data_IF_652745239108
#
_entry.id   IF_652745239108
#
_cell.length_a   1.000
_cell.length_b   1.000
_cell.length_c   1.000
_cell.angle_alpha   90.00
_cell.angle_beta   90.00
_cell.angle_gamma   90.00
#
_symmetry.space_group_name_H-M   'P 1'
#
loop_
_entity.id
_entity.type
_entity.pdbx_description
1 polymer ?
#
# COMPACT_ATOMS: atom_id res chain seq x y z
N UNK A 1 -21.74 -22.52 15.58
CA UNK A 1 -21.90 -21.60 14.65
C UNK A 1 -22.90 -20.17 14.39
N UNK A 2 -22.47 -19.32 15.19
CA UNK A 2 -23.49 -18.39 15.61
C UNK A 2 -23.27 -17.14 14.04
N UNK A 3 -24.34 -17.48 13.69
CA UNK A 3 -24.86 -16.61 12.26
C UNK A 3 -25.19 -14.81 13.20
N UNK A 4 -24.43 -14.15 12.55
CA UNK A 4 -25.07 -12.63 12.67
C UNK A 4 -25.82 -12.14 12.21
N UNK A 5 -27.33 -11.30 12.60
CA UNK A 5 -28.29 -10.76 12.03
C UNK A 5 -28.24 -9.39 12.20
N UNK A 6 -27.93 -8.67 10.71
CA UNK A 6 -27.73 -7.40 10.55
C UNK A 6 -29.15 -7.02 10.15
N UNK A 7 -30.63 -7.29 10.10
CA UNK A 7 -31.62 -7.09 9.46
C UNK A 7 -31.92 -5.25 10.27
N UNK A 8 -31.03 -5.28 10.83
CA UNK A 8 -31.38 -3.80 11.29
C UNK A 8 -30.76 -2.33 11.10
N UNK A 9 -29.87 -2.64 10.85
CA UNK A 9 -28.67 -1.07 9.76
C UNK A 9 -29.62 -0.35 9.48
N UNK A 10 -29.86 0.51 9.59
CA UNK A 10 -30.56 1.95 9.17
C UNK A 10 -29.23 2.65 8.24
N UNK A 11 -29.22 2.39 6.91
CA UNK A 11 -28.20 3.41 5.75
C UNK A 11 -28.19 4.32 6.21
N UNK A 12 -27.53 5.16 7.05
CA UNK A 12 -26.74 6.47 6.97
C UNK A 12 -26.67 7.40 5.93
N UNK A 13 -26.24 8.46 5.16
CA UNK A 13 -26.37 9.09 3.95
C UNK A 13 -24.83 8.85 3.25
N UNK A 14 -25.27 8.24 2.60
CA UNK A 14 -23.95 7.50 1.79
C UNK A 14 -22.96 9.23 1.45
N UNK A 15 -22.51 9.30 1.91
CA UNK A 15 -21.12 10.38 1.78
C UNK A 15 -20.57 10.03 0.15
N UNK A 16 -20.99 10.98 -0.76
CA UNK A 16 -20.57 9.98 -2.29
C UNK A 16 -19.15 10.14 -2.09
N UNK A 17 -18.14 8.85 -2.63
CA UNK A 17 -17.54 8.73 -2.35
C UNK A 17 -15.93 9.61 -3.28
N UNK A 18 -15.01 10.29 -2.76
CA UNK A 18 -14.16 11.43 -3.63
C UNK A 18 -13.90 10.50 -4.27
N UNK A 19 -14.04 11.84 -5.66
CA UNK A 19 -13.71 11.25 -6.85
C UNK A 19 -12.40 10.25 -7.62
N UNK A 20 -11.59 10.56 -6.69
CA UNK A 20 -10.21 9.99 -6.53
C UNK A 20 -10.03 9.02 -6.04
N UNK A 21 -11.06 7.93 -5.12
CA UNK A 21 -11.29 6.74 -4.67
C UNK A 21 -12.52 5.90 -5.46
N UNK A 22 -11.88 4.52 -6.09
CA UNK A 22 -12.61 3.88 -6.82
C UNK A 22 -12.90 2.65 -5.65
N UNK A 23 -14.54 2.44 -5.42
CA UNK A 23 -14.63 1.21 -4.50
C UNK A 23 -14.67 -0.28 -5.28
N UNK A 24 -14.02 -0.71 -5.10
CA UNK A 24 -14.10 -2.14 -5.93
C UNK A 24 -13.97 -3.48 -4.54
N UNK A 25 -14.24 -3.97 -4.80
CA UNK A 25 -14.58 -5.68 -4.45
C UNK A 25 -13.58 -6.37 -4.82
N UNK A 26 -12.74 -6.86 -3.73
CA UNK A 26 -11.33 -7.53 -3.85
C UNK A 26 -11.44 -8.25 -2.84
N UNK A 27 -11.22 -10.14 -3.04
CA UNK A 27 -10.54 -10.90 -2.32
C UNK A 27 -8.80 -10.51 -1.64
N UNK A 28 -8.60 -10.48 -0.53
CA UNK A 28 -7.10 -10.72 0.05
C UNK A 28 -7.32 -11.85 1.06
N UNK A 29 -6.23 -12.71 0.94
CA UNK A 29 -6.23 -13.86 2.02
C UNK A 29 -5.81 -12.85 3.64
N UNK A 30 -6.54 -13.90 4.18
CA UNK A 30 -6.88 -13.70 5.98
C UNK A 30 -5.88 -13.23 6.29
N UNK A 31 -4.64 -13.93 6.12
CA UNK A 31 -3.23 -13.30 7.05
C UNK A 31 -2.62 -12.01 6.72
N UNK A 32 -2.84 -11.40 5.55
CA UNK A 32 -2.63 -10.22 4.74
C UNK A 32 -3.41 -9.09 5.76
N UNK A 33 -4.58 -9.20 5.79
CA UNK A 33 -5.88 -8.65 6.36
C UNK A 33 -5.40 -8.51 7.51
N UNK A 34 -5.28 -9.60 8.86
CA UNK A 34 -4.97 -9.31 9.54
C UNK A 34 -3.57 -8.98 10.19
N UNK A 35 -2.68 -8.70 9.14
CA UNK A 35 -1.38 -8.29 9.56
C UNK A 35 -1.39 -6.65 9.46
N UNK A 36 -2.06 -6.22 8.68
CA UNK A 36 -2.31 -4.67 8.22
C UNK A 36 -3.52 -4.14 9.92
N UNK A 37 -4.04 -5.09 9.74
CA UNK A 37 -4.80 -4.90 11.29
C UNK A 37 -4.23 -4.61 12.46
N UNK A 38 -3.59 -5.23 12.77
CA UNK A 38 -2.19 -5.31 13.64
C UNK A 38 -1.56 -4.14 13.75
N UNK A 39 -0.57 -3.62 12.68
CA UNK A 39 0.23 -2.95 12.35
C UNK A 39 -0.72 -1.51 12.56
N UNK A 40 -1.86 -1.14 12.46
CA UNK A 40 -2.76 -0.09 12.72
C UNK A 40 -3.46 0.20 14.41
N UNK A 41 -3.09 -1.21 14.62
CA UNK A 41 -3.62 -1.12 16.14
C UNK A 41 -2.58 -1.03 17.13
N UNK A 42 -0.83 -1.22 16.76
CA UNK A 42 0.12 -0.90 17.56
C UNK A 42 0.45 0.48 17.06
N UNK A 43 -0.08 1.14 16.45
CA UNK A 43 0.11 2.60 16.12
C UNK A 43 -0.61 3.24 16.53
N UNK A 44 -1.52 3.21 17.77
CA UNK A 44 -2.82 3.56 18.74
C UNK A 44 -4.18 3.74 17.72
N UNK A 45 -4.34 3.01 16.78
CA UNK A 45 -5.49 2.77 15.95
C UNK A 45 -5.44 3.72 15.03
N UNK A 46 -6.42 3.26 13.77
CA UNK A 46 -6.02 3.29 12.21
C UNK A 46 -6.72 3.22 11.50
N UNK A 47 -6.69 3.05 9.92
CA UNK A 47 -7.72 2.78 9.38
C UNK A 47 -6.39 1.75 8.50
N UNK A 48 -6.92 0.19 8.45
CA UNK A 48 -6.06 -0.90 7.40
C UNK A 48 -6.22 -0.69 6.58
N UNK A 49 -7.75 -0.12 5.64
CA UNK A 49 -7.66 0.10 4.24
C UNK A 49 -6.45 1.13 4.01
N UNK A 50 -6.52 2.33 4.60
CA UNK A 50 -6.02 3.58 4.04
C UNK A 50 -3.89 2.74 4.02
N UNK A 51 -3.72 2.29 4.85
CA UNK A 51 -2.39 1.14 4.90
C UNK A 51 -1.92 0.45 3.65
N UNK A 52 -3.15 -0.62 3.30
CA UNK A 52 -3.07 -1.16 2.21
C UNK A 52 -2.69 -0.37 1.14
N UNK A 53 -3.66 0.48 1.20
CA UNK A 53 -3.46 1.43 -0.17
C UNK A 53 -2.16 2.21 -0.47
N UNK A 54 -1.65 2.77 0.72
CA UNK A 54 -0.33 3.22 0.90
C UNK A 54 0.68 2.30 0.91
N UNK A 55 1.08 1.26 0.70
CA UNK A 55 1.57 0.25 0.60
C UNK A 55 1.54 -0.23 -0.94
N UNK A 56 0.48 -0.28 -1.30
CA UNK A 56 -0.07 -0.53 -2.67
C UNK A 56 0.60 0.78 -3.84
N UNK A 57 0.98 1.79 -3.23
CA UNK A 57 1.42 3.06 -4.25
C UNK A 57 3.05 3.01 -3.80
N UNK A 58 3.57 2.40 -2.50
CA UNK A 58 5.26 2.61 -2.60
C UNK A 58 5.04 1.56 -3.58
N UNK A 59 4.63 0.77 -3.58
CA UNK A 59 5.17 -0.43 -4.67
C UNK A 59 5.26 -0.04 -6.25
N UNK A 60 3.60 0.76 -6.91
CA UNK A 60 4.15 0.94 -7.61
C UNK A 60 5.00 2.56 -7.82
N UNK A 61 5.47 2.84 -7.15
CA UNK A 61 6.38 3.90 -7.44
C UNK A 61 7.68 3.39 -7.16
N UNK A 62 7.97 2.47 -6.55
CA UNK A 62 9.24 1.59 -6.63
C UNK A 62 9.81 0.81 -7.63
N UNK A 63 8.46 0.62 -8.51
CA UNK A 63 8.33 -0.03 -9.83
C UNK A 63 8.37 0.53 -11.06
N UNK A 64 8.14 1.82 -11.32
CA UNK A 64 7.86 2.95 -11.60
C UNK A 64 9.21 3.61 -12.10
N UNK A 65 9.35 4.08 -10.62
CA UNK A 65 11.19 4.49 -10.42
C UNK A 65 12.08 3.58 -10.90
N UNK A 66 13.20 3.64 -12.01
CA UNK A 66 14.38 2.91 -11.86
C UNK A 66 14.67 2.86 -10.89
N UNK A 67 14.85 1.19 -10.90
CA UNK A 67 15.71 0.66 -9.42
C UNK A 67 16.76 1.89 -8.64
N UNK A 68 16.29 2.05 -7.54
CA UNK A 68 17.70 2.89 -7.10
C UNK A 68 19.46 2.44 -7.28
N UNK A 69 19.18 0.70 -6.96
CA UNK A 69 20.45 -0.11 -7.47
C UNK A 69 20.66 0.39 -9.33
N UNK A 70 20.17 0.43 -9.96
CA UNK A 70 20.34 0.55 -11.70
C UNK A 70 21.04 2.14 -12.07
N UNK A 71 20.45 3.22 -11.24
CA UNK A 71 20.98 4.62 -10.99
C UNK A 71 22.21 4.54 -10.27
N UNK A 72 22.16 3.82 -9.02
CA UNK A 72 23.75 3.50 -8.23
C UNK A 72 24.31 2.68 -8.90
N UNK A 73 24.28 1.95 -10.09
CA UNK A 73 25.14 1.21 -10.21
C UNK A 73 25.59 1.97 -11.68
N UNK A 74 24.96 2.78 -12.28
CA UNK A 74 25.44 3.32 -13.28
C UNK A 74 26.61 4.34 -12.91
N UNK A 75 25.73 5.32 -11.97
CA UNK A 75 26.63 6.14 -11.56
C UNK A 75 28.18 5.75 -10.95
N UNK A 76 28.15 5.03 -10.00
CA UNK A 76 29.31 3.73 -9.78
C UNK A 76 30.25 3.42 -10.54
N UNK A 77 29.69 3.00 -11.97
CA UNK A 77 30.22 2.66 -13.16
C UNK A 77 31.51 4.16 -13.59
N UNK A 78 30.32 4.84 -13.75
CA UNK A 78 30.69 6.13 -14.58
C UNK A 78 32.32 6.47 -13.76
N UNK A 79 32.25 6.51 -12.49
CA UNK A 79 33.46 6.98 -11.26
C UNK A 79 34.47 5.83 -11.14
N UNK A 80 34.46 4.72 -11.44
CA UNK A 80 35.48 3.88 -11.80
C UNK A 80 35.92 3.72 -13.05
N UNK A 81 35.74 4.61 -14.24
CA UNK A 81 35.78 4.23 -15.22
C UNK A 81 36.79 5.88 -15.38
N UNK A 82 36.20 6.78 -15.05
CA UNK A 82 37.12 8.12 -14.84
C UNK A 82 38.42 7.60 -14.22
N UNK A 83 38.41 6.92 -13.20
CA UNK A 83 39.70 6.69 -11.97
C UNK A 83 40.61 5.56 -12.88
N UNK A 84 40.08 4.97 -13.77
CA UNK A 84 41.10 4.15 -14.95
C UNK A 84 42.00 4.51 -15.69
N UNK A 85 41.23 5.80 -16.52
CA UNK A 85 41.87 6.78 -17.27
C UNK A 85 42.89 8.35 -16.93
N UNK A 86 43.28 8.34 -15.55
CA UNK A 86 43.83 8.91 -15.36
C UNK A 86 45.17 8.32 -14.47
#
# INVERSE_FOLDING_TARGET
MTHYDFSTGKRGAIDPTPTTKTRITIRLDTDIVDWFRHQVETAGGGNYQTLINDTLRQYIEAQESEPLETVLRRVIREELADYKTS
#
